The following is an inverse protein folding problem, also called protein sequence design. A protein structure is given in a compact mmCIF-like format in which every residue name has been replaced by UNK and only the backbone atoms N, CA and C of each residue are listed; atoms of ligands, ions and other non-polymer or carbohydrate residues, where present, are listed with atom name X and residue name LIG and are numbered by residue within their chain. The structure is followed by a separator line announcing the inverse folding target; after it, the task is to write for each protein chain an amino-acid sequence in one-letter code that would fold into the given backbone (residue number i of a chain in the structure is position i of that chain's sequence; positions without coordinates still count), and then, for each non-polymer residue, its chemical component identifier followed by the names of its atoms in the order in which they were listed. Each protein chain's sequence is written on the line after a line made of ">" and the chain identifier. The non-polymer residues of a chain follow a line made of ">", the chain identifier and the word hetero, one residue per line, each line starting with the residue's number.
data_IF_471582098524
#
_entry.id   IF_471582098524
#
_cell.length_a   1.000
_cell.length_b   1.000
_cell.length_c   1.000
_cell.angle_alpha   90.00
_cell.angle_beta   90.00
_cell.angle_gamma   90.00
#
_symmetry.space_group_name_H-M   'P 1'
#
loop_
_entity.id
_entity.type
_entity.pdbx_description
1 polymer ?
#
# COMPACT_ATOMS: atom_id res chain seq x y z
N UNK A 1 -30.15 23.63 -39.48
CA UNK A 1 -30.20 24.50 -38.81
C UNK A 1 -28.66 24.10 -39.27
N UNK A 2 -27.90 24.92 -39.84
CA UNK A 2 -26.50 23.90 -40.00
C UNK A 2 -25.58 24.66 -39.38
N UNK A 3 -24.79 24.01 -38.71
CA UNK A 3 -23.94 24.86 -37.61
C UNK A 3 -22.75 24.92 -38.45
N UNK A 4 -21.66 25.70 -38.58
CA UNK A 4 -20.72 26.18 -38.67
C UNK A 4 -19.48 25.97 -38.18
N UNK A 5 -18.39 24.80 -38.41
CA UNK A 5 -17.63 24.25 -37.81
C UNK A 5 -16.31 25.17 -38.02
N UNK A 6 -16.65 26.74 -38.40
CA UNK A 6 -15.09 27.54 -38.67
C UNK A 6 -14.86 28.11 -37.30
N UNK A 7 -13.75 27.17 -36.68
CA UNK A 7 -13.67 27.14 -35.48
C UNK A 7 -12.05 28.08 -36.08
N UNK A 8 -11.87 29.27 -35.89
CA UNK A 8 -10.16 29.95 -36.47
C UNK A 8 -8.87 29.22 -36.10
N UNK A 9 -8.31 28.28 -36.72
CA UNK A 9 -7.26 27.18 -36.58
C UNK A 9 -5.91 28.18 -36.37
N UNK A 10 -5.51 29.44 -35.68
CA UNK A 10 -4.51 30.18 -36.12
C UNK A 10 -4.28 30.79 -34.53
N UNK A 11 -3.59 30.21 -33.66
CA UNK A 11 -2.61 30.91 -32.60
C UNK A 11 -2.09 29.78 -31.79
N UNK A 12 -2.12 28.52 -31.82
CA UNK A 12 -0.97 27.73 -30.67
C UNK A 12 0.42 28.06 -31.41
N UNK A 13 0.92 28.96 -31.33
CA UNK A 13 1.98 29.88 -31.15
C UNK A 13 3.16 28.74 -30.06
N UNK A 14 3.81 27.74 -30.85
CA UNK A 14 4.60 26.68 -29.72
C UNK A 14 5.50 27.24 -28.80
N UNK A 15 4.58 27.66 -27.63
CA UNK A 15 5.62 27.48 -26.44
C UNK A 15 6.28 26.17 -25.98
N UNK A 16 7.19 25.76 -26.69
CA UNK A 16 7.81 24.53 -25.92
C UNK A 16 8.58 25.37 -24.83
N UNK A 17 7.70 24.88 -24.44
CA UNK A 17 8.07 24.81 -22.55
C UNK A 17 8.86 23.58 -22.50
N UNK A 18 10.09 23.44 -21.78
CA UNK A 18 10.72 22.30 -21.64
C UNK A 18 10.17 21.76 -20.03
N UNK A 19 8.65 20.57 -20.52
CA UNK A 19 8.31 20.13 -19.61
C UNK A 19 9.03 19.02 -18.64
N UNK A 20 9.46 19.65 -17.56
CA UNK A 20 9.11 18.92 -16.36
C UNK A 20 8.47 17.76 -16.41
N UNK A 21 8.42 17.13 -17.25
CA UNK A 21 7.91 15.87 -16.77
C UNK A 21 7.81 14.61 -15.98
N UNK A 22 7.05 15.09 -14.40
CA UNK A 22 7.09 14.50 -13.54
C UNK A 22 7.08 12.70 -14.04
N UNK A 23 8.02 12.17 -13.68
CA UNK A 23 8.32 10.58 -13.22
C UNK A 23 7.88 9.74 -11.87
N UNK A 24 6.97 9.05 -12.26
CA UNK A 24 6.82 8.28 -11.08
C UNK A 24 8.03 7.23 -10.85
N UNK A 25 9.26 7.13 -10.16
CA UNK A 25 9.97 5.68 -10.28
C UNK A 25 9.15 4.46 -9.38
N UNK A 26 8.74 3.42 -10.35
CA UNK A 26 8.55 2.46 -10.17
C UNK A 26 9.54 1.03 -10.98
N UNK A 27 10.79 0.59 -9.60
CA UNK A 27 11.86 -0.02 -9.99
C UNK A 27 12.67 0.98 -10.90
N UNK A 28 14.07 -0.03 -11.53
CA UNK A 28 15.33 0.97 -12.59
C UNK A 28 14.81 1.33 -13.60
N UNK A 29 13.17 1.53 -13.96
CA UNK A 29 12.79 1.62 -15.43
C UNK A 29 12.00 3.01 -15.03
N UNK A 30 11.88 4.40 -15.40
CA UNK A 30 11.19 5.18 -15.39
C UNK A 30 9.90 4.80 -16.40
N UNK A 31 8.74 4.36 -15.90
CA UNK A 31 7.45 4.27 -16.97
C UNK A 31 6.95 6.07 -16.95
N UNK A 32 7.21 6.78 -18.45
CA UNK A 32 6.89 7.83 -18.51
C UNK A 32 5.06 7.56 -18.52
N UNK A 33 4.59 8.88 -17.33
CA UNK A 33 3.20 9.32 -17.07
C UNK A 33 2.72 10.14 -18.32
N UNK A 34 3.80 10.59 -19.10
CA UNK A 34 2.97 10.90 -20.30
C UNK A 34 3.95 10.76 -21.33
N UNK A 35 3.86 10.71 -22.27
CA UNK A 35 4.49 11.20 -23.66
C UNK A 35 4.04 11.57 -25.27
N UNK A 36 4.38 12.83 -25.78
CA UNK A 36 3.65 13.28 -26.61
C UNK A 36 4.81 13.30 -27.63
N UNK A 37 4.66 12.65 -29.26
CA UNK A 37 5.15 12.72 -30.05
C UNK A 37 4.40 13.15 -31.32
N UNK A 38 5.21 14.33 -32.19
CA UNK A 38 4.23 14.81 -33.09
C UNK A 38 5.46 14.17 -34.25
N UNK A 39 4.10 13.59 -34.89
CA UNK A 39 4.77 13.23 -35.74
C UNK A 39 4.55 13.96 -37.50
N UNK A 40 5.73 13.63 -38.60
CA UNK A 40 5.87 14.72 -39.64
C UNK A 40 4.37 15.17 -40.69
N UNK A 41 3.11 14.53 -40.18
CA UNK A 41 2.17 15.17 -40.42
C UNK A 41 1.23 15.29 -39.71
N UNK A 42 1.65 16.03 -38.87
CA UNK A 42 1.35 16.96 -38.11
C UNK A 42 0.41 16.34 -37.16
N UNK A 43 0.06 15.09 -37.26
CA UNK A 43 -0.67 14.55 -35.89
C UNK A 43 0.45 14.02 -35.06
N UNK A 44 -0.41 14.05 -33.84
CA UNK A 44 0.01 13.97 -32.27
C UNK A 44 -0.34 12.55 -31.49
N UNK A 45 1.21 11.93 -31.38
CA UNK A 45 0.78 10.33 -30.78
C UNK A 45 0.86 10.62 -29.35
N UNK A 46 -0.37 10.27 -28.60
CA UNK A 46 0.07 10.27 -27.15
C UNK A 46 -0.38 8.81 -26.08
N UNK A 47 0.98 8.92 -25.76
CA UNK A 47 0.40 7.69 -24.68
C UNK A 47 0.83 8.37 -23.48
N UNK A 48 -0.61 8.06 -23.10
CA UNK A 48 -0.82 8.41 -21.44
C UNK A 48 -1.48 7.24 -20.85
N UNK A 49 -1.20 7.12 -19.68
CA UNK A 49 -2.12 6.17 -18.61
C UNK A 49 -3.59 7.30 -18.20
N UNK A 50 -4.67 7.07 -19.30
CA UNK A 50 -5.67 7.78 -18.51
C UNK A 50 -6.69 7.13 -17.37
N UNK A 51 -6.17 6.57 -17.02
CA UNK A 51 -6.77 5.21 -15.87
C UNK A 51 -6.15 6.29 -14.59
N UNK A 52 -5.20 6.93 -14.09
CA UNK A 52 -5.06 7.69 -12.68
C UNK A 52 -4.87 9.02 -12.61
N UNK A 53 -5.09 9.90 -14.28
CA UNK A 53 -5.35 11.50 -13.94
C UNK A 53 -6.56 11.52 -13.09
N UNK A 54 -6.18 12.17 -12.05
CA UNK A 54 -6.98 12.75 -10.88
C UNK A 54 -7.39 11.86 -9.96
N UNK A 55 -7.39 10.76 -9.92
CA UNK A 55 -7.04 9.90 -8.38
C UNK A 55 -6.14 9.93 -7.37
N UNK A 56 -7.05 9.84 -6.15
CA UNK A 56 -5.51 9.65 -5.44
C UNK A 56 -4.70 8.15 -5.34
N UNK A 57 -3.43 8.27 -5.46
CA UNK A 57 -3.01 7.05 -5.69
C UNK A 57 -3.14 6.15 -4.52
N UNK A 58 -3.81 5.26 -3.90
CA UNK A 58 -3.29 5.26 -2.61
C UNK A 58 -2.51 3.30 -2.93
N UNK A 59 -1.49 3.09 -2.11
CA UNK A 59 -0.50 2.67 -2.17
C UNK A 59 -0.67 1.11 -1.69
N UNK A 60 -1.78 0.78 -1.57
CA UNK A 60 -2.48 -0.22 -1.02
C UNK A 60 -3.42 -1.36 -2.42
N UNK A 61 -3.24 -0.17 -3.87
CA UNK A 61 -3.79 -0.94 -5.18
C UNK A 61 -2.31 -1.01 -5.87
N UNK A 62 -1.71 -0.96 -5.74
CA UNK A 62 0.00 -0.96 -6.35
C UNK A 62 0.05 -2.33 -6.27
N UNK A 63 0.98 -2.74 -7.48
CA UNK A 63 1.65 -4.33 -7.31
C UNK A 63 2.40 -4.20 -6.14
N UNK A 64 3.23 -5.65 -5.68
CA UNK A 64 4.09 -5.38 -4.72
C UNK A 64 5.36 -4.97 -5.54
N UNK A 65 6.53 -5.02 -5.68
CA UNK A 65 7.50 -5.07 -5.79
C UNK A 65 8.41 -6.41 -5.66
N UNK A 66 9.19 -6.63 -6.60
CA UNK A 66 10.12 -7.67 -6.52
C UNK A 66 10.90 -8.22 -5.36
N UNK A 67 11.18 -6.21 -4.70
CA UNK A 67 11.97 -6.51 -3.28
C UNK A 67 11.26 -6.81 -2.13
N UNK A 68 9.97 -6.48 -2.29
CA UNK A 68 9.36 -6.48 -1.30
C UNK A 68 9.08 -7.85 -1.30
N UNK A 69 8.37 -8.62 -2.09
CA UNK A 69 8.47 -9.93 -2.41
C UNK A 69 9.31 -11.00 -1.63
N UNK A 70 10.64 -10.47 -1.92
CA UNK A 70 12.15 -10.79 -1.23
C UNK A 70 11.65 -10.94 0.05
N UNK A 71 11.74 -9.68 1.15
CA UNK A 71 11.40 -9.47 1.96
C UNK A 71 10.21 -10.75 2.72
N UNK A 72 8.83 -10.60 1.93
CA UNK A 72 7.81 -11.65 2.51
C UNK A 72 8.37 -13.10 2.41
N UNK A 73 8.78 -13.31 1.24
CA UNK A 73 9.49 -14.67 0.92
C UNK A 73 10.80 -15.32 2.19
N UNK A 74 11.22 -14.20 2.59
CA UNK A 74 12.49 -14.72 3.63
C UNK A 74 11.47 -14.50 5.32
N UNK A 75 10.90 -13.54 5.19
CA UNK A 75 9.90 -14.19 6.55
C UNK A 75 9.32 -15.37 6.70
N UNK A 76 8.53 -16.04 5.23
CA UNK A 76 7.88 -17.24 5.43
C UNK A 76 9.47 -18.60 5.73
N UNK A 77 10.41 -18.32 5.23
CA UNK A 77 11.42 -19.03 5.48
C UNK A 77 12.10 -19.46 6.67
N UNK A 78 11.66 -18.26 7.77
CA UNK A 78 12.11 -17.67 8.99
C UNK A 78 10.87 -18.89 10.23
N UNK A 79 10.09 -19.48 8.94
CA UNK A 79 8.81 -19.97 9.58
C UNK A 79 7.87 -19.08 10.28
N UNK A 80 7.91 -17.88 10.47
CA UNK A 80 6.99 -16.96 10.54
C UNK A 80 5.56 -17.43 10.21
N UNK A 81 4.20 -17.29 10.74
CA UNK A 81 3.12 -17.59 10.45
C UNK A 81 2.33 -16.26 9.63
N UNK A 82 1.22 -16.59 8.09
CA UNK A 82 1.44 -15.12 7.99
C UNK A 82 0.59 -13.93 8.20
N UNK A 83 -0.21 -14.38 9.26
CA UNK A 83 -0.90 -13.61 10.00
C UNK A 83 0.40 -12.44 10.67
N UNK A 84 1.63 -12.69 11.75
CA UNK A 84 2.50 -12.14 11.93
C UNK A 84 3.46 -11.90 11.21
N UNK A 85 3.38 -11.67 10.05
CA UNK A 85 4.33 -11.48 8.77
C UNK A 85 3.77 -10.24 8.79
N UNK A 86 2.35 -10.02 8.11
CA UNK A 86 1.33 -9.08 8.06
C UNK A 86 1.44 -7.93 9.41
N UNK A 87 1.74 -8.06 10.54
CA UNK A 87 1.45 -7.79 12.48
C UNK A 87 2.64 -7.08 12.07
N UNK A 88 3.65 -7.89 11.53
CA UNK A 88 5.10 -7.24 12.04
C UNK A 88 5.56 -6.12 10.75
N UNK A 89 5.19 -6.55 9.73
CA UNK A 89 5.23 -5.29 8.60
C UNK A 89 4.50 -3.92 8.53
N UNK A 90 3.60 -4.30 9.48
CA UNK A 90 2.88 -2.67 9.70
C UNK A 90 3.16 -2.47 11.25
N UNK A 91 3.57 -3.00 12.07
CA UNK A 91 4.32 -2.41 13.03
C UNK A 91 5.87 -1.56 12.74
N UNK A 92 6.65 -2.41 12.15
CA UNK A 92 8.11 -2.29 11.70
C UNK A 92 7.96 -0.61 10.52
N UNK A 93 6.93 -1.03 9.56
CA UNK A 93 7.15 0.14 8.49
C UNK A 93 6.60 0.97 8.40
N UNK A 94 5.07 1.17 9.21
CA UNK A 94 4.19 2.36 9.17
C UNK A 94 5.08 3.69 9.79
N UNK A 95 4.60 4.68 8.87
CA UNK A 95 5.42 6.07 9.03
C UNK A 95 3.96 6.63 9.58
N UNK A 96 4.29 7.38 11.22
CA UNK A 96 3.17 7.71 11.76
C UNK A 96 2.96 9.03 10.99
N UNK A 97 4.05 10.18 10.43
CA UNK A 97 3.60 11.46 9.87
C UNK A 97 3.17 10.82 8.72
N UNK A 98 3.15 10.02 7.95
CA UNK A 98 2.33 10.21 6.51
C UNK A 98 0.98 9.81 6.69
N UNK A 99 -0.08 10.01 6.25
CA UNK A 99 -1.24 9.65 5.78
C UNK A 99 -1.63 7.97 5.07
N UNK A 100 -2.20 7.46 5.27
CA UNK A 100 -2.20 5.76 5.10
C UNK A 100 -2.15 5.25 3.80
N UNK A 101 -3.03 6.69 2.98
CA UNK A 101 -3.23 6.25 1.39
C UNK A 101 -1.11 6.35 0.75
N UNK A 102 -0.90 6.69 1.47
CA UNK A 102 1.05 6.84 1.24
C UNK A 102 2.10 6.10 1.69
N UNK A 103 1.39 5.09 2.60
CA UNK A 103 2.09 3.93 3.31
C UNK A 103 2.64 2.98 2.19
N UNK A 104 4.02 2.59 2.50
CA UNK A 104 4.75 1.94 2.27
C UNK A 104 3.43 0.24 1.86
N UNK A 105 3.68 -0.26 0.02
CA UNK A 105 3.18 -1.04 -0.04
C UNK A 105 3.01 -2.27 1.14
N UNK A 106 3.81 -2.38 1.09
CA UNK A 106 4.16 -3.91 2.43
C UNK A 106 3.32 -3.70 3.69
N UNK A 107 3.14 -2.40 4.55
CA UNK A 107 1.98 -1.99 5.13
C UNK A 107 0.06 -2.54 4.75
N UNK A 108 0.05 -2.24 3.45
CA UNK A 108 -1.38 -2.83 3.28
C UNK A 108 -1.27 -4.24 2.81
N UNK A 109 0.14 -4.85 3.02
CA UNK A 109 -0.91 -6.65 2.53
C UNK A 109 -1.47 -7.49 3.68
N UNK A 110 -2.03 -8.06 3.07
CA UNK A 110 -3.25 -9.08 3.48
C UNK A 110 -2.63 -10.54 3.85
N UNK A 111 -2.87 -11.24 4.95
CA UNK A 111 -2.87 -12.67 4.43
C UNK A 111 -2.89 -13.91 3.28
N UNK A 112 -3.71 -13.12 2.46
CA UNK A 112 -4.00 -13.53 1.19
C UNK A 112 -2.79 -13.37 -0.13
N UNK A 113 -2.12 -12.34 0.55
CA UNK A 113 -1.06 -11.53 -0.33
C UNK A 113 -0.17 -12.54 -0.02
N UNK A 114 0.34 -12.51 1.07
CA UNK A 114 1.48 -13.35 1.79
C UNK A 114 0.89 -15.04 1.47
N UNK A 115 0.10 -15.50 1.31
CA UNK A 115 0.01 -16.70 0.66
C UNK A 115 0.20 -16.84 -0.75
N UNK A 116 -0.42 -15.81 -1.62
CA UNK A 116 0.29 -16.00 -2.84
C UNK A 116 1.54 -15.93 -3.32
N UNK A 117 2.25 -14.55 -2.00
CA UNK A 117 3.38 -14.90 -2.51
C UNK A 117 4.28 -16.70 -2.28
N UNK A 118 3.59 -17.09 -1.00
CA UNK A 118 4.24 -18.41 -0.68
C UNK A 118 3.84 -19.45 -1.82
N UNK A 119 2.76 -19.18 -2.41
CA UNK A 119 2.29 -19.95 -3.34
C UNK A 119 3.41 -19.92 -4.99
N UNK A 120 3.72 -18.69 -5.26
CA UNK A 120 4.30 -18.36 -6.17
C UNK A 120 5.83 -18.47 -6.13
N UNK A 121 6.03 -18.98 -5.12
CA UNK A 121 7.77 -19.63 -4.62
C UNK A 121 7.80 -20.90 -4.27
N UNK A 122 6.46 -21.42 -4.08
CA UNK A 122 6.52 -23.03 -4.10
C UNK A 122 6.66 -23.22 -2.44
N UNK A 123 6.30 -22.37 -1.62
CA UNK A 123 6.23 -22.48 0.04
C UNK A 123 5.34 -22.94 0.81
N UNK A 124 4.40 -23.16 -0.14
CA UNK A 124 3.08 -23.71 0.69
C UNK A 124 3.33 -25.42 1.00
N UNK A 125 4.10 -26.03 0.56
CA UNK A 125 4.30 -27.52 0.94
C UNK A 125 4.70 -28.20 2.30
N UNK A 126 5.20 -27.02 3.06
CA UNK A 126 5.43 -27.60 4.63
C UNK A 126 5.22 -27.45 5.51
N UNK A 127 3.31 -26.34 5.78
CA UNK A 127 2.51 -26.08 6.65
C UNK A 127 1.85 -27.66 6.84
N UNK A 128 2.42 -28.91 7.11
CA UNK A 128 1.49 -29.79 6.98
C UNK A 128 1.82 -29.56 8.37
N UNK A 129 0.51 -29.71 9.19
CA UNK A 129 0.25 -29.59 10.55
C UNK A 129 0.15 -31.37 11.19
N UNK A 130 1.93 -31.94 11.15
CA UNK A 130 1.66 -33.35 11.51
C UNK A 130 1.45 -33.53 13.28
N UNK A 131 0.19 -33.00 13.32
CA UNK A 131 0.06 -33.37 14.95
C UNK A 131 -1.38 -33.97 14.84
N UNK A 132 -1.10 -35.27 14.39
CA UNK A 132 -2.04 -36.69 14.81
C UNK A 132 -0.93 -37.49 15.48
N UNK A 133 0.05 -36.93 16.61
CA UNK A 133 0.23 -37.79 17.81
C UNK A 133 -0.30 -38.37 18.68
N UNK A 134 -1.33 -39.28 18.81
CA UNK A 134 -2.02 -39.70 19.77
C UNK A 134 -0.80 -40.61 20.92
N UNK A 135 -1.23 -40.04 21.82
CA UNK A 135 -0.73 -41.26 23.08
C UNK A 135 0.94 -41.15 23.60
N UNK A 136 1.29 -40.48 24.61
CA UNK A 136 1.75 -40.41 25.89
C UNK A 136 2.44 -39.22 26.18
N UNK A 137 2.61 -38.86 27.49
CA UNK A 137 3.46 -37.62 27.89
C UNK A 137 4.73 -37.84 28.34
N UNK A 138 5.79 -37.43 28.53
CA UNK A 138 6.89 -37.29 29.20
C UNK A 138 6.81 -36.23 30.01
N UNK A 139 7.08 -36.65 31.60
CA UNK A 139 7.16 -35.91 32.72
C UNK A 139 7.89 -34.76 32.95
N UNK A 140 7.73 -33.50 33.73
CA UNK A 140 8.38 -32.55 34.42
C UNK A 140 9.02 -31.71 33.73
N UNK A 141 8.64 -30.89 33.46
CA UNK A 141 9.39 -28.91 34.21
C UNK A 141 8.54 -28.61 35.11
N UNK A 142 8.73 -28.47 36.08
CA UNK A 142 8.37 -27.86 37.34
C UNK A 142 8.79 -26.46 37.12
N UNK A 143 7.91 -24.83 36.38
CA UNK A 143 8.21 -24.06 36.43
C UNK A 143 6.87 -23.42 37.58
N UNK A 144 7.63 -22.65 38.81
CA UNK A 144 6.82 -22.45 39.91
C UNK A 144 5.64 -21.07 39.36
N UNK A 145 4.45 -20.89 39.61
CA UNK A 145 3.36 -20.15 39.42
C UNK A 145 4.01 -18.91 40.40
N UNK A 146 3.82 -17.56 40.15
CA UNK A 146 3.83 -16.21 40.66
C UNK A 146 2.81 -15.49 40.05
N UNK A 147 1.85 -15.27 40.63
CA UNK A 147 0.70 -14.10 40.55
C UNK A 147 0.93 -13.01 40.35
N UNK A 148 0.68 -12.31 39.26
CA UNK A 148 0.53 -10.97 38.97
C UNK A 148 -0.76 -10.53 38.69
N UNK A 149 -1.31 -9.80 39.63
CA UNK A 149 -2.86 -9.09 40.00
C UNK A 149 -2.35 -8.03 40.07
N UNK A 150 -2.55 -6.78 39.27
CA UNK A 150 -3.04 -5.22 39.60
C UNK A 150 -3.05 -4.65 38.09
N UNK A 151 -4.84 -4.60 38.44
CA UNK A 151 -5.32 -3.33 38.35
C UNK A 151 -4.62 -1.84 37.60
N UNK A 152 -5.14 -1.59 36.30
CA UNK A 152 -4.91 -0.11 36.03
C UNK A 152 -6.15 0.36 35.21
N UNK A 153 -7.31 1.33 36.24
CA UNK A 153 -8.35 1.56 36.20
C UNK A 153 -8.32 3.23 35.05
N UNK A 154 -8.54 3.44 34.00
CA UNK A 154 -8.30 4.43 32.85
C UNK A 154 -9.42 5.06 33.09
N UNK A 155 -9.89 6.24 33.90
CA UNK A 155 -9.93 7.14 34.72
C UNK A 155 -10.29 8.12 33.04
N UNK A 156 -11.57 8.08 32.73
CA UNK A 156 -12.25 8.65 31.14
C UNK A 156 -13.00 10.13 31.72
N UNK A 157 -12.27 11.47 31.80
CA UNK A 157 -12.60 12.69 32.08
C UNK A 157 -13.49 12.92 30.71
N UNK A 158 -14.46 13.04 30.90
CA UNK A 158 -15.90 13.75 29.91
C UNK A 158 -15.76 15.46 30.08
N UNK A 159 -14.73 15.97 29.01
CA UNK A 159 -15.20 17.10 28.84
C UNK A 159 -16.81 17.56 27.80
N UNK A 160 -17.55 18.23 28.83
CA UNK A 160 -18.86 18.85 27.57
C UNK A 160 -17.64 20.31 26.87
N UNK A 161 -17.82 19.92 26.28
CA UNK A 161 -18.00 21.38 25.35
C UNK A 161 -19.13 22.18 25.25
N UNK A 162 -19.19 23.26 25.72
CA UNK A 162 -20.49 24.29 25.78
C UNK A 162 -20.00 25.22 24.39
N UNK A 163 -21.29 24.86 23.36
CA UNK A 163 -21.66 25.72 22.66
C UNK A 163 -22.24 26.85 22.76
N UNK A 164 -21.11 28.12 22.59
CA UNK A 164 -21.62 29.51 22.85
C UNK A 164 -22.15 29.65 21.29
N UNK A 165 -23.91 30.42 21.38
CA UNK A 165 -24.41 31.25 20.44
C UNK A 165 -24.01 32.61 20.71
N UNK A 166 -23.11 32.60 19.07
CA UNK A 166 -22.71 34.27 18.92
C UNK A 166 -24.19 34.75 18.35
N UNK A 167 -24.36 35.77 18.60
CA UNK A 167 -25.74 36.50 18.67
C UNK A 167 -24.85 37.94 17.87
N UNK A 168 -25.04 37.95 16.57
CA UNK A 168 -24.47 39.14 15.83
C UNK A 168 -25.91 40.27 15.70
N UNK A 169 -25.74 40.87 16.42
CA UNK A 169 -26.67 42.66 16.23
C UNK A 169 -26.02 43.92 15.07
#
# INVERSE_FOLDING_TARGET
>A
MDIDWDMDYENIRTRSSPSNTSFIEFGDKPIPIEQVTQLLDETVDVVACFGHLGHEVNSALLPISPDDELIVKSMILSGLPFKEIVTQLRITRWNVEAPAEMQPRLCHLTVRDVSNIASRHGLLASFKDDVDVDGSPPTSFLVEEEDLEEDEETNTEYYEESDEDVIVD
#
